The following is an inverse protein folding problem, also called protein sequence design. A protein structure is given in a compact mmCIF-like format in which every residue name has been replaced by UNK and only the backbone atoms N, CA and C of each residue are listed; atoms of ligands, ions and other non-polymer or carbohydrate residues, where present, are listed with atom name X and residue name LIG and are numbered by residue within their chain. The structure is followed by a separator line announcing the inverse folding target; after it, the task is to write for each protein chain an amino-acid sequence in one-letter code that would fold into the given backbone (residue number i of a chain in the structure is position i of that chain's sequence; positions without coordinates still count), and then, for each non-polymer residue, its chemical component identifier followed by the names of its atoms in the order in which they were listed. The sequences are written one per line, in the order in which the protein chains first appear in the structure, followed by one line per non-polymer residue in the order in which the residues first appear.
data_IF_591668177086
#
_entry.id   IF_591668177086
#
_cell.length_a   1.000
_cell.length_b   1.000
_cell.length_c   1.000
_cell.angle_alpha   90.00
_cell.angle_beta   90.00
_cell.angle_gamma   90.00
#
_symmetry.space_group_name_H-M   'P 1'
#
loop_
_entity.id
_entity.type
_entity.pdbx_description
1 polymer ?
#
# COMPACT_ATOMS: atom_id res chain seq x y z
N UNK A 1 12.18 -9.46 26.50
CA UNK A 1 11.66 -8.75 25.31
C UNK A 1 12.80 -9.51 24.05
N UNK A 2 11.61 -10.38 23.18
CA UNK A 2 12.24 -11.10 22.54
C UNK A 2 12.49 -10.05 21.07
N UNK A 3 13.07 -9.99 20.19
CA UNK A 3 12.55 -9.51 19.02
C UNK A 3 13.47 -10.48 17.73
N UNK A 4 13.20 -11.00 18.17
CA UNK A 4 14.05 -12.81 17.23
C UNK A 4 12.80 -12.27 15.96
N UNK A 5 13.06 -11.93 15.05
CA UNK A 5 12.30 -12.19 13.66
C UNK A 5 11.61 -14.00 13.37
N UNK A 6 10.82 -14.07 13.38
CA UNK A 6 9.96 -15.27 12.63
C UNK A 6 10.73 -15.71 11.23
N UNK A 7 10.07 -17.42 10.99
CA UNK A 7 10.79 -17.92 9.58
C UNK A 7 9.90 -17.11 8.38
N UNK A 8 8.61 -16.88 9.12
CA UNK A 8 7.74 -16.11 7.60
C UNK A 8 7.87 -14.55 7.81
N UNK A 9 8.78 -14.24 9.42
CA UNK A 9 8.63 -12.33 8.72
C UNK A 9 10.03 -12.66 8.37
N UNK A 10 11.19 -12.69 8.50
CA UNK A 10 12.35 -13.15 7.69
C UNK A 10 12.36 -13.38 5.77
N UNK A 11 11.17 -14.53 5.24
CA UNK A 11 10.90 -14.67 4.39
C UNK A 11 10.36 -13.46 3.70
N UNK A 12 9.11 -13.18 4.55
CA UNK A 12 8.48 -12.31 3.60
C UNK A 12 9.66 -10.36 3.04
N UNK A 13 9.78 -10.04 4.42
CA UNK A 13 11.31 -9.07 4.78
C UNK A 13 12.35 -9.27 2.85
N UNK A 14 12.63 -10.66 3.23
CA UNK A 14 13.51 -10.99 2.14
C UNK A 14 13.16 -10.65 0.77
N UNK A 15 12.04 -11.46 0.27
CA UNK A 15 11.29 -10.89 -0.90
C UNK A 15 11.51 -9.30 -1.24
N UNK A 16 10.78 -8.41 0.34
CA UNK A 16 10.58 -7.25 -0.47
C UNK A 16 11.84 -6.43 -0.25
N UNK A 17 12.89 -6.72 0.31
CA UNK A 17 14.11 -6.24 0.01
C UNK A 17 14.52 -6.11 -1.28
N UNK A 18 14.90 -8.09 -1.82
CA UNK A 18 15.18 -8.46 -3.17
C UNK A 18 14.45 -7.52 -4.28
N UNK A 19 13.15 -6.96 -4.32
CA UNK A 19 12.08 -6.52 -5.13
C UNK A 19 12.92 -4.89 -4.58
N UNK A 20 12.74 -4.94 -3.92
CA UNK A 20 13.46 -3.18 -3.56
C UNK A 20 15.05 -3.14 -4.52
N UNK A 21 15.57 -3.79 -3.80
CA UNK A 21 16.82 -3.85 -4.35
C UNK A 21 17.01 -4.03 -5.86
N UNK A 22 16.01 -4.28 -6.82
CA UNK A 22 16.24 -5.00 -7.81
C UNK A 22 15.48 -3.76 -9.00
N UNK A 23 14.54 -3.52 -8.42
CA UNK A 23 13.53 -2.53 -9.06
C UNK A 23 13.17 -1.06 -8.53
N UNK A 24 13.02 -0.85 -7.48
CA UNK A 24 12.83 0.40 -6.65
C UNK A 24 13.95 1.20 -6.30
N UNK A 25 15.37 0.90 -5.71
CA UNK A 25 16.15 1.68 -5.93
C UNK A 25 16.85 1.89 -6.97
N UNK A 26 16.88 1.50 -8.00
CA UNK A 26 16.94 1.65 -9.79
C UNK A 26 16.23 2.77 -10.39
N UNK A 27 14.87 2.68 -9.87
CA UNK A 27 13.82 3.34 -10.06
C UNK A 27 13.69 5.13 -9.66
N UNK A 28 14.35 5.01 -8.74
CA UNK A 28 14.34 6.47 -8.11
C UNK A 28 14.61 7.56 -8.83
N UNK A 29 15.97 7.61 -9.50
CA UNK A 29 16.45 9.18 -10.28
C UNK A 29 15.32 8.83 -11.93
N UNK A 30 14.58 7.72 -12.38
CA UNK A 30 13.71 8.22 -13.71
C UNK A 30 12.55 8.08 -12.74
N UNK A 31 12.14 8.04 -11.09
CA UNK A 31 11.10 8.81 -10.60
C UNK A 31 10.80 9.92 -10.55
N UNK A 32 11.90 10.41 -10.21
CA UNK A 32 12.20 12.08 -9.81
C UNK A 32 12.46 13.24 -11.10
N UNK A 33 12.98 11.96 -12.03
CA UNK A 33 13.01 13.25 -13.60
C UNK A 33 11.37 13.00 -14.29
N UNK A 34 10.64 12.06 -13.98
CA UNK A 34 8.92 12.17 -14.47
C UNK A 34 8.50 13.19 -13.80
N UNK A 35 8.86 13.45 -12.53
CA UNK A 35 8.45 14.06 -11.55
C UNK A 35 8.21 15.40 -11.90
N UNK A 36 9.72 16.17 -11.94
CA UNK A 36 10.36 17.06 -12.27
C UNK A 36 9.85 17.52 -13.99
N UNK A 37 9.34 16.17 -14.88
CA UNK A 37 8.92 17.01 -16.13
C UNK A 37 7.76 17.52 -16.36
N UNK A 38 6.66 17.22 -15.15
CA UNK A 38 5.45 17.49 -15.06
C UNK A 38 5.41 18.99 -14.33
N UNK A 39 6.70 19.77 -14.40
CA UNK A 39 6.66 21.33 -13.95
C UNK A 39 5.24 21.65 -12.66
N UNK A 40 4.92 22.49 -13.12
CA UNK A 40 3.42 23.00 -12.23
C UNK A 40 2.15 21.68 -12.05
N UNK A 41 2.61 20.98 -13.39
CA UNK A 41 1.36 19.99 -13.50
C UNK A 41 1.43 18.60 -12.46
N UNK A 42 1.59 18.83 -11.17
CA UNK A 42 2.25 17.38 -10.56
C UNK A 42 1.19 16.48 -10.07
N UNK A 43 -0.31 16.95 -10.18
CA UNK A 43 -1.10 16.08 -10.05
C UNK A 43 -1.49 14.55 -11.43
N UNK A 44 -0.24 14.03 -11.63
CA UNK A 44 0.12 13.35 -12.44
C UNK A 44 0.48 11.79 -12.38
N UNK A 45 -0.11 10.95 -12.80
CA UNK A 45 0.26 9.72 -12.40
C UNK A 45 1.99 9.36 -12.98
N UNK A 46 2.52 8.80 -12.12
CA UNK A 46 4.82 9.16 -12.59
C UNK A 46 4.67 7.54 -13.57
N UNK A 47 4.81 7.45 -14.56
CA UNK A 47 4.73 6.09 -15.38
C UNK A 47 5.39 5.22 -14.31
N UNK A 48 6.84 5.50 -14.20
CA UNK A 48 7.79 4.27 -14.03
C UNK A 48 7.32 3.12 -12.57
N UNK A 49 5.82 4.35 -11.88
CA UNK A 49 5.81 3.87 -10.91
C UNK A 49 4.47 3.12 -11.07
N UNK A 50 3.69 3.11 -12.24
CA UNK A 50 2.91 2.43 -12.78
C UNK A 50 3.50 0.92 -13.16
N UNK A 51 4.88 1.18 -13.88
CA UNK A 51 5.94 -0.43 -14.37
C UNK A 51 6.26 -1.05 -13.25
N UNK A 52 6.27 -0.23 -12.31
CA UNK A 52 6.70 -0.90 -10.98
C UNK A 52 5.54 -1.70 -9.91
N UNK A 53 4.47 -1.16 -10.39
CA UNK A 53 3.07 -1.80 -9.48
C UNK A 53 2.40 -3.05 -9.79
N UNK A 54 2.85 -3.61 -11.46
CA UNK A 54 2.86 -4.29 -12.95
C UNK A 54 3.81 -5.55 -12.07
N UNK A 55 5.24 -4.86 -11.70
CA UNK A 55 5.90 -6.01 -11.18
C UNK A 55 6.02 -6.78 -9.98
N UNK A 56 5.51 -5.85 -9.02
CA UNK A 56 5.09 -6.32 -7.62
C UNK A 56 4.00 -6.90 -7.56
N UNK A 57 2.59 -6.72 -8.21
CA UNK A 57 1.62 -7.62 -9.13
C UNK A 57 2.37 -8.90 -9.07
N UNK A 58 2.98 -9.14 -10.24
CA UNK A 58 3.43 -10.22 -10.87
C UNK A 58 4.50 -10.48 -9.93
N UNK A 59 4.93 -10.25 -8.95
CA UNK A 59 5.66 -11.48 -7.98
C UNK A 59 5.40 -11.70 -6.75
N UNK A 60 4.22 -11.10 -6.68
CA UNK A 60 2.74 -11.99 -5.70
C UNK A 60 3.38 -10.53 -4.54
N UNK A 61 3.62 -9.61 -4.50
CA UNK A 61 3.82 -8.73 -3.93
C UNK A 61 3.19 -7.57 -3.43
N UNK A 62 1.80 -7.75 -3.67
CA UNK A 62 0.42 -7.00 -3.31
C UNK A 62 -0.46 -6.82 -2.35
N UNK A 63 -0.94 -5.46 -1.88
CA UNK A 63 -1.88 -5.77 -0.86
C UNK A 63 -1.57 -6.45 0.29
N UNK A 64 0.14 -5.92 0.67
CA UNK A 64 0.51 -7.07 1.67
C UNK A 64 0.03 -6.59 3.45
N UNK A 65 -0.58 -5.38 3.49
CA UNK A 65 -0.96 -4.69 4.41
C UNK A 65 -2.35 -5.05 5.03
N UNK A 66 -2.77 -5.95 3.97
CA UNK A 66 -4.23 -6.59 4.59
C UNK A 66 -4.46 -7.59 5.47
N UNK A 67 -4.63 -7.16 7.14
CA UNK A 67 -4.18 -8.45 7.81
C UNK A 67 -5.44 -9.66 7.44
N UNK A 68 -5.12 -10.79 8.22
CA UNK A 68 -5.83 -12.01 8.52
C UNK A 68 -7.22 -11.57 8.89
N UNK A 69 -7.35 -11.01 10.01
CA UNK A 69 -8.39 -10.80 11.49
C UNK A 69 -9.42 -9.82 10.52
N UNK A 70 -8.74 -8.94 9.45
CA UNK A 70 -10.05 -7.87 8.80
C UNK A 70 -10.90 -8.74 7.56
N UNK A 71 -10.52 -9.98 7.77
CA UNK A 71 -10.86 -10.77 6.17
C UNK A 71 -11.96 -11.62 6.80
N UNK A 72 -13.17 -11.75 6.12
CA UNK A 72 -13.62 -13.19 6.53
C UNK A 72 -12.69 -14.25 5.83
N UNK A 73 -13.21 -15.33 7.00
CA UNK A 73 -12.70 -16.67 6.52
C UNK A 73 -13.41 -17.07 5.01
N UNK A 74 -12.37 -16.78 3.69
CA UNK A 74 -13.12 -17.46 2.54
C UNK A 74 -13.94 -16.55 1.67
N UNK A 75 -13.83 -15.26 2.09
CA UNK A 75 -14.11 -13.95 1.85
C UNK A 75 -13.30 -13.78 0.05
N UNK A 76 -14.13 -13.21 -0.73
CA UNK A 76 -13.21 -13.13 -1.81
C UNK A 76 -12.06 -11.73 -2.00
N UNK A 77 -12.09 -11.09 -0.68
CA UNK A 77 -11.10 -9.95 -0.21
C UNK A 77 -9.61 -10.29 0.51
N UNK A 78 -8.84 -10.49 0.21
CA UNK A 78 -7.84 -11.33 0.51
C UNK A 78 -6.45 -10.53 0.44
N UNK A 79 -5.69 -10.07 1.40
CA UNK A 79 -4.33 -9.90 1.33
C UNK A 79 -3.18 -10.96 1.26
N UNK A 80 -2.00 -11.09 1.80
CA UNK A 80 -1.24 -11.77 1.54
C UNK A 80 -1.06 -13.27 2.52
N UNK A 81 -2.39 -12.64 3.70
CA UNK A 81 -2.33 -13.89 5.05
C UNK A 81 -1.57 -13.13 5.93
N UNK A 82 -0.60 -11.88 5.97
CA UNK A 82 0.23 -11.41 7.07
C UNK A 82 -0.34 -10.76 8.14
N UNK A 83 -0.14 -11.03 9.38
CA UNK A 83 -0.38 -10.49 10.61
C UNK A 83 -0.12 -9.18 10.70
N UNK A 84 -0.20 -7.81 11.41
CA UNK A 84 0.53 -6.78 11.63
C UNK A 84 2.01 -6.93 11.55
N UNK A 85 2.23 -7.62 12.53
CA UNK A 85 3.50 -7.80 12.98
C UNK A 85 4.47 -8.58 11.69
N UNK A 86 3.95 -9.22 11.26
CA UNK A 86 4.57 -9.86 10.04
C UNK A 86 5.04 -8.64 9.12
N UNK A 87 3.40 -7.61 8.91
CA UNK A 87 3.27 -6.56 7.49
C UNK A 87 4.72 -5.82 8.09
N UNK A 88 4.86 -5.31 9.42
CA UNK A 88 5.55 -4.42 10.00
C UNK A 88 7.01 -4.25 9.22
N UNK A 89 7.64 -5.62 9.12
CA UNK A 89 9.03 -5.57 8.79
C UNK A 89 8.97 -5.46 7.03
N UNK A 90 8.03 -5.75 6.34
CA UNK A 90 7.94 -5.35 5.36
C UNK A 90 8.01 -4.08 4.65
N UNK A 91 6.85 -3.22 5.97
CA UNK A 91 6.61 -1.79 5.37
C UNK A 91 7.90 -0.51 5.67
N UNK A 92 8.91 -1.48 6.70
CA UNK A 92 9.95 -0.93 7.00
C UNK A 92 11.09 -0.46 6.13
N UNK A 93 10.84 -1.79 5.14
CA UNK A 93 11.44 -1.61 3.60
C UNK A 93 10.82 -0.71 3.03
N UNK A 94 9.81 -1.00 2.83
CA UNK A 94 8.98 -0.23 1.51
C UNK A 94 9.41 1.34 1.75
N UNK A 95 9.05 1.87 3.47
CA UNK A 95 9.44 3.28 4.00
C UNK A 95 10.67 3.95 3.69
N UNK A 96 11.80 3.13 3.12
CA UNK A 96 12.81 3.50 2.58
C UNK A 96 13.13 4.46 1.70
N UNK A 97 11.97 4.51 0.65
CA UNK A 97 11.84 5.24 -0.64
C UNK A 97 10.42 5.84 -0.69
N UNK A 98 10.18 6.80 -0.85
CA UNK A 98 9.32 7.91 -0.56
C UNK A 98 7.57 7.37 -1.05
N UNK A 99 8.03 6.78 -2.37
CA UNK A 99 6.54 6.04 -3.00
C UNK A 99 6.91 4.50 -2.88
N UNK A 100 7.74 3.98 -1.95
CA UNK A 100 7.86 2.59 -1.96
C UNK A 100 6.97 2.08 -1.84
N UNK A 101 6.27 2.34 -0.89
CA UNK A 101 5.20 1.79 -0.49
C UNK A 101 3.75 1.65 -1.25
N UNK A 102 3.42 2.68 -2.14
CA UNK A 102 2.75 2.83 -3.02
C UNK A 102 3.13 1.52 -3.97
N UNK A 103 4.10 1.48 -4.22
CA UNK A 103 4.95 0.08 -5.85
C UNK A 103 3.57 -1.17 -5.34
N UNK A 104 3.42 -1.19 -3.65
CA UNK A 104 3.27 -2.52 -3.37
C UNK A 104 1.69 -2.53 -3.02
N UNK A 105 0.95 -1.51 -3.18
CA UNK A 105 -0.58 -0.80 -2.76
C UNK A 105 -0.82 -1.00 -1.18
N UNK A 106 0.71 -0.08 -0.27
CA UNK A 106 0.64 -0.25 0.46
C UNK A 106 0.38 1.36 1.17
N UNK A 107 0.12 1.97 0.55
CA UNK A 107 -0.05 3.34 0.71
C UNK A 107 -0.98 4.11 1.63
N UNK A 108 -0.79 4.80 2.48
CA UNK A 108 -1.94 5.83 3.40
C UNK A 108 -1.83 7.17 2.07
N UNK A 109 -3.57 7.23 1.95
CA UNK A 109 -4.92 6.70 2.95
C UNK A 109 -5.45 5.33 2.55
N UNK A 110 -5.04 4.79 1.18
CA UNK A 110 -6.19 3.79 0.65
C UNK A 110 -5.62 2.58 1.40
N UNK A 111 -4.99 2.19 2.15
CA UNK A 111 -4.86 0.99 3.19
C UNK A 111 -5.43 1.12 4.29
N UNK A 112 -5.78 2.09 5.03
CA UNK A 112 -6.82 2.51 6.12
C UNK A 112 -7.85 2.05 5.31
N UNK A 113 -8.66 2.64 4.43
CA UNK A 113 -9.77 3.06 3.61
C UNK A 113 -10.34 1.35 2.50
N UNK A 114 -9.33 1.00 2.53
CA UNK A 114 -9.69 -0.26 1.99
C UNK A 114 -10.11 -1.24 3.24
N UNK A 115 -9.30 -1.44 4.41
CA UNK A 115 -9.40 -2.02 5.74
C UNK A 115 -11.06 -1.66 6.40
N UNK A 116 -11.15 -0.13 6.13
CA UNK A 116 -12.46 -0.06 6.98
C UNK A 116 -13.70 -0.36 5.91
N UNK A 117 -13.28 -0.36 4.48
CA UNK A 117 -14.68 -1.09 3.17
C UNK A 117 -14.69 -2.40 3.68
N UNK A 118 -13.64 -3.45 4.05
CA UNK A 118 -13.35 -4.91 3.77
C UNK A 118 -14.47 -5.54 5.31
N UNK A 119 -14.16 -4.34 6.10
CA UNK A 119 -14.79 -4.48 7.65
C UNK A 119 -16.27 -4.02 7.48
N UNK A 120 -16.55 -2.84 7.03
CA UNK A 120 -17.81 -2.38 7.42
C UNK A 120 -18.47 -1.90 5.93
N UNK A 121 -17.88 -1.63 5.07
CA UNK A 121 -18.41 -1.83 3.96
C UNK A 121 -20.06 -2.73 3.10
N UNK A 122 -20.60 -2.14 2.74
CA UNK A 122 -22.05 -2.94 2.24
C UNK A 122 -21.25 -3.75 1.06
N UNK A 123 -22.02 -4.39 0.20
CA UNK A 123 -21.51 -5.62 -0.72
C UNK A 123 -21.27 -4.23 -2.11
N UNK A 124 -22.19 -3.69 -1.67
CA UNK A 124 -22.19 -2.42 -3.21
C UNK A 124 -21.15 -1.80 -2.85
N UNK A 125 -21.10 -1.38 -1.82
CA UNK A 125 -19.53 -0.50 -1.64
C UNK A 125 -18.18 -1.68 -2.08
N UNK A 126 -17.97 -2.73 -1.37
CA UNK A 126 -17.02 -3.77 -1.79
C UNK A 126 -16.88 -4.16 -3.60
N UNK A 127 -18.29 -4.28 -4.02
CA UNK A 127 -18.14 -4.02 -5.22
C UNK A 127 -17.45 -2.94 -5.94
N UNK A 128 -18.11 -1.63 -5.72
CA UNK A 128 -17.90 -0.37 -6.33
C UNK A 128 -16.47 0.48 -6.14
N UNK A 129 -16.21 0.44 -5.02
CA UNK A 129 -14.98 0.71 -4.32
C UNK A 129 -13.81 -0.10 -3.52
N UNK A 130 -13.99 -0.96 -2.94
CA UNK A 130 -12.55 -1.78 -2.25
C UNK A 130 -12.21 -2.69 -3.77
N UNK A 131 -13.09 -3.71 -4.64
CA UNK A 131 -12.51 -3.92 -5.64
C UNK A 131 -11.33 -2.96 -6.78
N UNK A 132 -11.85 -2.07 -7.02
CA UNK A 132 -10.86 -1.44 -7.81
C UNK A 132 -9.73 -0.87 -6.79
N UNK A 133 -9.68 -0.28 -5.80
CA UNK A 133 -8.88 0.24 -4.68
C UNK A 133 -8.01 -1.20 -4.16
N UNK A 134 -8.43 -2.35 -4.33
CA UNK A 134 -7.54 -3.77 -4.32
C UNK A 134 -6.47 -3.79 -5.74
N UNK A 135 -7.25 -3.84 -6.87
CA UNK A 135 -6.87 -3.81 -7.73
C UNK A 135 -5.76 -2.89 -8.37
N UNK A 136 -5.85 -1.82 -7.48
CA UNK A 136 -4.95 -0.63 -7.75
C UNK A 136 -5.25 0.48 -8.78
N UNK A 137 -6.74 0.34 -9.36
CA UNK A 137 -7.30 1.04 -10.37
C UNK A 137 -7.56 2.34 -10.18
N UNK A 138 -8.09 3.15 -8.98
CA UNK A 138 -8.62 4.03 -8.07
C UNK A 138 -7.27 4.55 -7.01
N UNK A 139 -7.96 5.24 -6.17
CA UNK A 139 -6.80 5.71 -5.54
C UNK A 139 -7.97 6.81 -4.31
N UNK A 140 -8.10 6.61 -3.04
CA UNK A 140 -8.51 7.51 -2.12
C UNK A 140 -8.03 8.25 -1.87
N UNK A 141 -9.01 9.17 -1.05
CA UNK A 141 -8.74 10.18 -0.13
C UNK A 141 -9.36 10.24 1.36
N UNK A 142 -8.25 11.03 2.64
CA UNK A 142 -8.74 10.94 3.56
C UNK A 142 -9.52 12.65 3.79
N UNK A 143 -10.40 12.88 3.83
CA UNK A 143 -10.76 14.49 4.14
C UNK A 143 -10.66 14.71 5.22
N UNK A 144 -9.92 14.97 6.58
CA UNK A 144 -9.93 14.76 7.54
C UNK A 144 -10.57 16.69 8.19
N UNK A 145 -9.80 17.31 7.77
CA UNK A 145 -9.52 18.75 8.54
C UNK A 145 -10.79 19.33 8.00
N UNK A 146 -11.41 19.76 9.06
CA UNK A 146 -12.94 20.95 8.85
C UNK A 146 -12.62 22.21 9.09
N UNK A 147 -13.16 23.35 8.23
CA UNK A 147 -12.60 24.36 8.30
C UNK A 147 -12.74 25.34 9.49
N UNK A 148 -13.60 24.87 10.21
CA UNK A 148 -13.82 25.29 11.74
C UNK A 148 -12.91 23.97 12.69
N UNK A 149 -12.41 22.85 12.62
CA UNK A 149 -11.92 22.55 13.56
C UNK A 149 -11.05 21.85 13.05
N UNK A 150 -9.51 21.83 13.99
CA UNK A 150 -8.51 20.98 13.94
C UNK A 150 -8.54 19.60 13.74
N UNK A 151 -7.97 19.07 13.41
CA UNK A 151 -7.99 17.76 12.81
C UNK A 151 -7.70 16.78 13.78
N UNK A 152 -7.20 17.54 14.87
CA UNK A 152 -7.42 16.53 16.22
C UNK A 152 -8.35 16.48 17.55
N UNK A 153 -9.09 17.29 16.69
CA UNK A 153 -10.54 17.81 18.55
C UNK A 153 -11.70 16.97 17.24
N UNK A 154 -12.17 16.09 18.43
CA UNK A 154 -13.56 15.32 18.15
C UNK A 154 -14.86 15.79 18.95
N UNK A 155 -14.21 17.01 19.29
CA UNK A 155 -15.67 17.48 19.96
C UNK A 155 -16.19 18.71 19.17
#
# INVERSE_FOLDING_TARGET
MDFTLSEKQVHWRNRVMAFMDEHVYPAVPVYDQQLADFGTNRWQVVPVLETLKAKAKAAGLWNLFLPLESVPAGGPYSGAGLTNLEYAVCAEQMGRVGFGSEVFNCSAPDTGNMEVLVRYGSEEHKARWLQPLLAGEIRSAFLMTEPAVASSDAT
#
